data_IF_881288301107
#
_entry.id   IF_881288301107
#
_cell.length_a   1.000
_cell.length_b   1.000
_cell.length_c   1.000
_cell.angle_alpha   90.00
_cell.angle_beta   90.00
_cell.angle_gamma   90.00
#
_symmetry.space_group_name_H-M   'P 1'
#
loop_
_entity.id
_entity.type
_entity.pdbx_description
1 polymer ?
#
# COMPACT_ATOMS: atom_id res chain seq x y z
N UNK A 1 -7.99 0.73 14.57
CA UNK A 1 -8.86 -0.37 14.05
C UNK A 1 -10.02 0.44 13.76
N UNK A 2 -11.00 1.32 13.65
CA UNK A 2 -11.68 2.11 12.80
C UNK A 2 -11.42 2.49 11.78
N UNK A 3 -10.30 3.60 12.11
CA UNK A 3 -9.75 4.30 10.76
C UNK A 3 -9.45 3.13 9.52
N UNK A 4 -9.20 1.69 9.75
CA UNK A 4 -8.86 0.86 8.87
C UNK A 4 -10.41 0.24 8.22
N UNK A 5 -10.62 -0.02 9.51
CA UNK A 5 -12.16 -0.42 9.01
C UNK A 5 -13.01 0.37 7.92
N UNK A 6 -12.60 1.54 8.33
CA UNK A 6 -13.45 2.71 7.43
C UNK A 6 -12.74 2.45 6.01
N UNK A 7 -11.33 2.53 6.26
CA UNK A 7 -10.62 2.39 4.84
C UNK A 7 -10.62 1.21 4.07
N UNK A 8 -10.76 0.33 4.58
CA UNK A 8 -11.67 -0.89 4.00
C UNK A 8 -12.94 -0.25 3.68
N UNK A 9 -13.87 -0.44 3.76
CA UNK A 9 -15.25 0.10 3.53
C UNK A 9 -15.16 1.42 2.51
N UNK A 10 -14.59 2.26 2.55
CA UNK A 10 -14.25 2.80 1.20
C UNK A 10 -13.54 2.77 0.14
N UNK A 11 -12.57 1.31 0.39
CA UNK A 11 -11.85 1.29 -0.82
C UNK A 11 -10.49 2.16 -0.73
N UNK A 12 -10.37 2.45 0.30
CA UNK A 12 -8.79 3.61 0.23
C UNK A 12 -8.13 3.03 -0.30
N UNK A 13 -6.86 4.27 -0.26
CA UNK A 13 -5.63 4.15 -0.85
C UNK A 13 -4.85 3.09 0.33
N UNK A 14 -3.67 2.50 -0.61
CA UNK A 14 -2.85 1.22 0.17
C UNK A 14 -2.04 2.64 0.87
N UNK A 15 -1.98 3.55 0.62
CA UNK A 15 -0.55 5.03 0.99
C UNK A 15 -1.45 4.73 2.71
N UNK A 16 -2.71 4.85 2.84
CA UNK A 16 -3.10 4.96 4.23
C UNK A 16 -2.63 3.87 5.23
N UNK A 17 -1.98 2.49 4.67
CA UNK A 17 -1.54 1.62 5.33
C UNK A 17 -0.16 2.26 5.76
N UNK A 18 0.75 3.23 5.37
CA UNK A 18 2.04 3.48 5.67
C UNK A 18 1.95 4.59 6.53
N UNK A 19 0.51 5.68 6.00
CA UNK A 19 0.41 6.38 7.10
C UNK A 19 -0.16 5.99 8.31
N UNK A 20 -1.16 5.36 8.93
CA UNK A 20 -1.71 4.64 9.74
C UNK A 20 -0.23 4.01 10.68
N UNK A 21 0.52 3.38 9.81
CA UNK A 21 1.59 2.53 10.67
C UNK A 21 2.62 3.53 11.40
N UNK A 22 2.77 4.98 10.52
CA UNK A 22 3.63 5.91 11.34
C UNK A 22 3.38 6.50 12.11
N UNK A 23 1.64 7.13 11.96
CA UNK A 23 0.69 7.28 13.06
C UNK A 23 0.91 6.47 14.37
N UNK A 24 0.54 5.40 14.19
CA UNK A 24 0.76 4.23 15.31
C UNK A 24 1.59 4.36 16.04
N UNK A 25 3.09 4.13 15.26
CA UNK A 25 4.34 4.15 15.86
C UNK A 25 4.53 5.77 16.61
N UNK A 26 4.36 7.00 16.25
CA UNK A 26 4.24 8.22 16.71
C UNK A 26 3.29 8.18 17.97
N UNK A 27 2.45 7.14 18.07
CA UNK A 27 1.20 7.52 19.14
C UNK A 27 1.18 6.43 20.36
N UNK A 28 2.54 5.44 20.05
CA UNK A 28 2.75 4.31 20.61
C UNK A 28 1.49 3.65 20.55
N UNK A 29 1.21 3.02 19.70
CA UNK A 29 0.37 1.92 19.15
C UNK A 29 1.21 1.05 18.48
N UNK A 30 0.79 -0.39 18.92
CA UNK A 30 1.15 -1.44 18.37
C UNK A 30 0.34 -1.76 17.09
N UNK A 31 0.59 -1.39 16.09
CA UNK A 31 -0.24 -1.78 14.82
C UNK A 31 0.95 -2.47 13.68
N UNK A 32 0.07 -3.55 13.60
CA UNK A 32 1.26 -4.12 12.33
C UNK A 32 0.47 -4.58 10.78
N UNK A 33 0.72 -5.09 9.85
CA UNK A 33 0.11 -5.46 8.62
C UNK A 33 -0.60 -6.31 8.86
N UNK A 34 -0.76 -7.40 9.96
CA UNK A 34 -1.32 -8.77 10.20
C UNK A 34 -2.81 -8.17 10.74
N UNK A 35 -2.77 -6.91 11.47
CA UNK A 35 -3.91 -6.09 11.52
C UNK A 35 -4.83 -5.75 10.55
N UNK A 36 -4.54 -5.10 9.59
CA UNK A 36 -5.21 -4.95 8.22
C UNK A 36 -5.84 -5.98 7.75
N UNK A 37 -5.11 -7.58 7.30
CA UNK A 37 -5.04 -8.29 7.08
C UNK A 37 -6.90 -8.45 7.56
N UNK A 38 -6.82 -9.09 9.07
CA UNK A 38 -7.33 -9.12 10.04
C UNK A 38 -9.09 -8.78 10.00
N UNK A 39 -8.56 -6.77 9.20
CA UNK A 39 -9.71 -6.23 9.40
C UNK A 39 -10.73 -6.71 8.03
N UNK A 40 -9.62 -6.96 7.12
CA UNK A 40 -10.03 -6.56 5.59
C UNK A 40 -10.73 -7.96 5.40
N UNK A 41 -10.56 -8.95 6.23
CA UNK A 41 -11.21 -10.44 6.31
C UNK A 41 -12.73 -10.15 6.32
N UNK A 42 -13.31 -9.17 7.02
CA UNK A 42 -14.64 -9.07 7.76
C UNK A 42 -15.02 -7.99 7.37
N UNK A 43 -14.34 -6.74 6.72
CA UNK A 43 -15.08 -5.29 5.91
C UNK A 43 -15.18 -5.50 4.86
N UNK A 44 -16.66 -5.45 4.07
CA UNK A 44 -16.78 -5.34 2.71
C UNK A 44 -16.97 -3.96 2.42
N UNK A 45 -16.89 -4.20 1.04
CA UNK A 45 -16.65 -2.48 -0.46
C UNK A 45 -17.93 -1.66 0.09
N UNK A 46 -17.97 -0.52 0.80
CA UNK A 46 -19.95 -0.21 1.11
C UNK A 46 -19.78 0.96 0.32
N UNK A 47 -18.64 1.34 -0.25
CA UNK A 47 -18.57 2.43 -1.05
C UNK A 47 -18.59 2.15 -2.60
N UNK A 48 -19.08 2.64 -3.51
CA UNK A 48 -19.79 2.49 -4.91
C UNK A 48 -18.53 3.78 -5.96
N UNK A 49 -17.64 4.09 -5.06
CA UNK A 49 -17.00 5.33 -5.59
C UNK A 49 -15.50 4.42 -6.32
N UNK A 50 -14.91 5.39 -7.81
CA UNK A 50 -13.69 5.11 -8.12
C UNK A 50 -12.34 5.34 -7.84
N UNK A 51 -11.29 4.47 -7.65
CA UNK A 51 -11.59 3.59 -8.76
C UNK A 51 -11.98 1.82 -8.34
N UNK A 52 -12.64 1.55 -7.32
CA UNK A 52 -13.58 0.64 -7.70
C UNK A 52 -14.74 0.38 -8.00
N UNK A 53 -15.38 1.41 -8.09
CA UNK A 53 -16.61 1.84 -8.43
C UNK A 53 -17.12 2.95 -9.35
N UNK A 54 -18.26 3.46 -9.60
CA UNK A 54 -18.71 4.28 -10.43
C UNK A 54 -18.59 5.66 -10.75
N UNK A 55 -18.99 6.27 -9.18
CA UNK A 55 -18.86 7.46 -8.75
C UNK A 55 -18.09 7.69 -8.40
N UNK A 56 -17.72 9.85 -7.75
CA UNK A 56 -16.92 10.32 -7.62
C UNK A 56 -17.45 10.76 -5.88
N UNK A 57 -16.22 11.24 -5.11
CA UNK A 57 -16.51 11.36 -3.87
C UNK A 57 -17.58 11.84 -3.04
N UNK A 58 -17.83 13.50 -4.48
CA UNK A 58 -19.37 13.99 -4.34
C UNK A 58 -20.33 13.43 -4.20
N UNK A 59 -20.72 12.01 -4.50
CA UNK A 59 -21.64 11.77 -4.71
C UNK A 59 -22.02 11.27 -3.08
N UNK A 60 -20.57 10.74 -2.17
CA UNK A 60 -20.54 10.04 -1.17
C UNK A 60 -20.95 11.44 -0.29
N UNK A 61 -20.89 12.18 -0.36
CA UNK A 61 -21.05 13.61 0.37
C UNK A 61 -22.08 13.88 0.57
N UNK A 62 -23.10 13.80 -0.67
CA UNK A 62 -24.46 13.89 -0.95
C UNK A 62 -25.22 12.98 -0.56
N UNK A 63 -24.92 11.91 -0.33
CA UNK A 63 -25.22 10.21 -0.02
C UNK A 63 -25.17 10.60 1.95
N UNK A 64 -24.37 11.65 2.49
CA UNK A 64 -24.44 11.61 3.63
C UNK A 64 -23.25 11.60 4.19
N UNK A 65 -22.24 11.95 3.52
CA UNK A 65 -20.50 11.76 3.75
C UNK A 65 -20.45 10.75 4.54
N UNK A 66 -19.13 10.55 4.76
CA UNK A 66 -18.43 9.44 6.22
C UNK A 66 -19.32 8.73 7.23
N UNK A 67 -20.15 9.89 7.90
CA UNK A 67 -20.85 9.43 8.86
C UNK A 67 -21.91 8.30 8.37
N UNK A 68 -22.06 8.80 7.06
CA UNK A 68 -23.42 8.11 6.63
C UNK A 68 -22.41 6.19 6.38
N UNK A 69 -21.41 6.06 5.99
CA UNK A 69 -20.65 4.79 5.79
C UNK A 69 -20.18 4.46 6.43
N UNK A 70 -20.03 5.35 8.06
CA UNK A 70 -19.81 4.47 9.81
C UNK A 70 -20.76 4.10 9.93
N UNK A 71 -22.11 4.40 9.53
CA UNK A 71 -23.36 3.68 10.48
C UNK A 71 -23.61 2.54 9.89
N UNK A 72 -23.60 2.77 8.20
CA UNK A 72 -23.31 1.37 7.53
C UNK A 72 -22.53 0.41 7.98
N UNK A 73 -21.37 0.70 8.71
CA UNK A 73 -20.41 -0.51 9.12
C UNK A 73 -20.91 -0.51 10.89
N UNK A 74 -21.71 0.12 11.49
CA UNK A 74 -21.22 0.57 13.19
C UNK A 74 -21.44 -0.71 13.19
N UNK A 75 -21.61 -1.88 13.22
CA UNK A 75 -21.17 -3.24 13.76
C UNK A 75 -19.89 -3.74 13.77
N UNK A 76 -19.26 -2.90 12.77
CA UNK A 76 -17.55 -3.13 12.54
C UNK A 76 -16.53 -2.40 13.71
N UNK A 77 -17.51 -1.17 14.36
CA UNK A 77 -16.92 -0.27 15.01
C UNK A 77 -16.60 -0.44 16.04
N UNK A 78 -15.51 0.25 16.61
CA UNK A 78 -15.34 0.18 18.26
C UNK A 78 -16.21 1.63 18.58
N UNK A 79 -17.55 1.77 19.11
CA UNK A 79 -18.74 2.83 18.90
C UNK A 79 -18.33 2.94 20.09
N UNK A 80 -17.99 2.67 20.89
CA UNK A 80 -17.56 3.52 22.29
C UNK A 80 -16.09 4.34 22.71
N UNK A 81 -15.62 4.14 21.42
CA UNK A 81 -14.09 5.52 21.32
C UNK A 81 -14.39 6.77 20.83
N UNK A 82 -13.90 7.13 21.84
CA UNK A 82 -13.83 9.14 21.95
C UNK A 82 -13.14 9.85 20.70
N UNK A 83 -14.03 10.77 20.65
CA UNK A 83 -13.66 11.87 19.59
C UNK A 83 -13.19 12.81 20.16
N UNK A 84 -12.80 13.73 19.08
CA UNK A 84 -12.56 15.11 19.51
C UNK A 84 -13.63 16.27 19.70
N UNK A 85 -14.57 15.42 19.65
CA UNK A 85 -15.94 16.38 20.17
C UNK A 85 -16.60 16.32 21.54
N UNK A 86 -15.27 15.38 22.21
CA UNK A 86 -15.66 15.05 23.59
C UNK A 86 -16.85 13.89 23.47
N UNK A 87 -17.14 12.98 22.87
CA UNK A 87 -18.59 12.71 21.95
C UNK A 87 -18.02 11.06 22.36
N UNK A 88 -18.45 10.17 22.09
CA UNK A 88 -18.22 8.41 21.24
C UNK A 88 -18.09 8.63 19.91
N UNK A 89 -18.14 7.43 19.47
CA UNK A 89 -18.10 7.63 17.58
C UNK A 89 -19.48 7.05 17.58
N UNK A 90 -20.41 6.19 18.38
CA UNK A 90 -22.29 6.10 18.68
C UNK A 90 -22.85 7.49 18.34
N UNK A 91 -22.44 8.26 19.28
CA UNK A 91 -23.02 9.43 19.37
C UNK A 91 -22.85 11.06 18.11
N UNK A 92 -22.37 10.34 17.69
CA UNK A 92 -21.89 11.02 16.89
C UNK A 92 -22.05 10.87 15.23
N UNK A 93 -22.37 9.23 15.17
CA UNK A 93 -23.51 8.67 13.68
C UNK A 93 -24.72 9.39 13.50
N UNK A 94 -25.54 9.13 12.34
CA UNK A 94 -26.35 9.49 11.96
C UNK A 94 -27.71 8.65 12.78
N UNK A 95 -29.06 8.98 12.83
CA UNK A 95 -29.76 8.17 13.70
C UNK A 95 -29.92 6.64 12.55
N UNK A 96 -29.63 6.96 11.43
CA UNK A 96 -30.46 6.46 10.32
C UNK A 96 -29.68 5.96 8.84
N UNK A 97 -29.61 4.67 8.30
CA UNK A 97 -28.43 4.61 7.21
C UNK A 97 -28.94 5.54 5.85
N UNK A 98 -28.00 5.87 5.06
CA UNK A 98 -28.12 6.34 4.13
C UNK A 98 -29.64 5.46 3.46
N UNK A 99 -29.96 7.03 2.51
CA UNK A 99 -31.09 6.40 1.43
C UNK A 99 -30.74 6.45 -0.03
N UNK A 100 -29.40 6.74 0.14
CA UNK A 100 -28.78 6.49 -1.17
C UNK A 100 -27.76 5.34 -1.79
N UNK A 101 -28.61 4.26 -1.34
CA UNK A 101 -28.10 2.64 -1.35
C UNK A 101 -27.52 2.31 -2.69
N UNK A 102 -27.13 3.07 -4.07
CA UNK A 102 -26.34 2.88 -5.03
C UNK A 102 -25.11 3.39 -4.37
N UNK A 103 -25.07 4.64 -3.89
CA UNK A 103 -23.78 5.15 -3.49
C UNK A 103 -22.86 4.74 -2.32
N UNK A 104 -23.92 4.70 -0.87
CA UNK A 104 -23.44 3.84 0.30
C UNK A 104 -24.36 2.34 0.54
N UNK A 105 -23.30 1.39 0.38
CA UNK A 105 -24.28 0.00 0.46
C UNK A 105 -24.84 0.02 2.33
N UNK A 106 -25.74 -0.74 2.60
CA UNK A 106 -25.79 -1.53 3.61
C UNK A 106 -25.36 -2.81 3.40
N UNK A 107 -24.82 -2.90 5.07
CA UNK A 107 -24.22 -4.16 5.50
C UNK A 107 -24.29 -5.36 5.10
N UNK A 108 -25.92 -5.70 4.53
CA UNK A 108 -26.44 -7.25 4.16
C UNK A 108 -26.24 -7.19 2.83
N UNK A 109 -25.90 -5.88 1.80
CA UNK A 109 -25.66 -5.71 0.77
C UNK A 109 -24.66 -5.18 0.15
N UNK A 110 -23.45 -5.17 0.47
CA UNK A 110 -22.39 -4.44 0.12
C UNK A 110 -21.90 -4.48 -1.42
N UNK A 111 -21.09 -3.86 -1.97
CA UNK A 111 -20.81 -3.82 -3.38
C UNK A 111 -19.83 -4.53 -3.82
N UNK A 112 -19.08 -4.77 -2.90
CA UNK A 112 -17.95 -6.19 -2.66
C UNK A 112 -17.96 -6.89 -1.94
N UNK A 113 -17.45 -8.28 -1.63
CA UNK A 113 -17.54 -9.06 -0.40
C UNK A 113 -16.10 -8.47 0.53
N UNK A 114 -16.38 -8.93 1.92
CA UNK A 114 -14.75 -8.46 2.25
C UNK A 114 -13.73 -9.41 1.36
N UNK A 115 -12.28 -8.59 2.29
CA UNK A 115 -10.56 -9.24 1.55
C UNK A 115 -10.74 -8.62 0.85
N UNK A 116 -11.34 -6.83 0.30
CA UNK A 116 -10.86 -6.12 -0.25
C UNK A 116 -9.82 -5.44 -0.58
N UNK A 117 -8.62 -5.98 0.95
CA UNK A 117 -7.00 -5.44 0.56
C UNK A 117 -6.76 -6.71 1.01
N UNK A 118 -5.45 -7.47 0.59
CA UNK A 118 -4.79 -8.27 0.95
C UNK A 118 -3.16 -7.88 1.48
N UNK A 119 -2.83 -8.77 2.39
CA UNK A 119 -1.16 -8.65 2.85
C UNK A 119 -0.61 -10.21 2.52
N UNK A 120 0.65 -9.84 1.51
CA UNK A 120 0.97 -11.10 0.66
C UNK A 120 2.46 -11.05 1.49
N UNK A 121 2.39 -12.65 1.63
CA UNK A 121 4.29 -12.91 2.53
C UNK A 121 4.51 -14.06 1.92
N UNK A 122 5.96 -13.99 2.04
CA UNK A 122 6.72 -15.57 1.20
C UNK A 122 8.49 -15.14 1.17
N UNK A 123 8.66 -15.60 0.94
CA UNK A 123 10.16 -15.58 0.36
C UNK A 123 10.56 -14.22 -0.19
N UNK A 124 9.65 -13.83 -1.09
CA UNK A 124 10.13 -12.47 -1.86
C UNK A 124 9.44 -11.55 -0.65
N UNK A 125 8.29 -11.36 0.13
CA UNK A 125 8.19 -10.23 0.79
C UNK A 125 8.05 -10.66 1.77
N UNK A 126 9.32 -10.77 2.90
CA UNK A 126 9.73 -11.80 4.25
C UNK A 126 8.55 -10.94 5.20
N UNK A 127 8.66 -9.41 4.66
CA UNK A 127 7.79 -8.83 6.07
C UNK A 127 6.78 -8.07 5.32
N UNK A 128 6.48 -7.87 4.37
CA UNK A 128 5.15 -8.34 3.78
C UNK A 128 4.74 -7.43 2.28
N UNK A 129 4.04 -7.70 1.76
CA UNK A 129 3.52 -6.77 0.23
C UNK A 129 2.35 -6.73 0.52
N UNK A 130 1.47 -5.77 -0.08
CA UNK A 130 -0.04 -5.36 0.01
C UNK A 130 -0.46 -5.23 -1.54
N UNK A 131 -1.51 -5.70 -1.74
CA UNK A 131 -2.54 -5.64 -2.71
C UNK A 131 -3.63 -5.57 -2.27
N UNK A 132 -4.39 -4.27 -3.33
CA UNK A 132 -6.01 -4.02 -3.06
C UNK A 132 -6.54 -4.37 -3.97
N UNK A 133 -7.17 -5.56 -3.56
CA UNK A 133 -8.18 -6.61 -4.47
C UNK A 133 -9.24 -6.04 -5.25
N UNK A 134 -9.57 -5.15 -4.01
CA UNK A 134 -10.96 -4.42 -4.51
C UNK A 134 -10.78 -3.42 -5.77
N UNK A 135 -10.03 -3.72 -6.43
CA UNK A 135 -9.75 -2.79 -7.82
C UNK A 135 -8.65 -4.11 -9.03
N UNK A 136 -8.39 -4.91 -8.39
CA UNK A 136 -7.68 -5.86 -9.26
C UNK A 136 -8.42 -6.75 -10.30
N UNK A 137 -7.97 -7.39 -10.94
CA UNK A 137 -8.68 -8.00 -11.96
C UNK A 137 -9.17 -9.67 -11.21
N UNK A 138 -9.86 -10.20 -10.71
CA UNK A 138 -10.11 -11.34 -9.88
C UNK A 138 -9.55 -12.37 -10.43
N UNK A 139 -9.33 -12.64 -12.08
CA UNK A 139 -8.46 -13.94 -12.39
C UNK A 139 -7.13 -13.85 -12.24
N UNK A 140 -6.31 -12.64 -11.45
CA UNK A 140 -5.06 -12.59 -11.48
C UNK A 140 -4.88 -12.55 -10.28
N UNK A 141 -5.95 -12.18 -8.91
CA UNK A 141 -5.74 -12.41 -7.48
C UNK A 141 -4.77 -14.23 -7.18
N UNK A 142 -5.00 -15.24 -8.41
CA UNK A 142 -4.56 -16.63 -8.01
C UNK A 142 -3.42 -16.42 -9.22
N UNK A 143 -2.22 -16.30 -9.61
CA UNK A 143 -1.38 -16.27 -10.82
C UNK A 143 -0.11 -16.53 -10.52
N UNK A 144 0.45 -17.00 -11.27
CA UNK A 144 2.53 -17.72 -11.79
C UNK A 144 2.63 -17.41 -13.10
N UNK A 145 3.71 -16.68 -12.86
CA UNK A 145 4.09 -16.26 -14.75
C UNK A 145 5.82 -16.04 -14.58
N UNK A 146 6.57 -15.93 -15.51
CA UNK A 146 7.10 -15.46 -15.29
C UNK A 146 7.63 -14.06 -15.07
N UNK A 147 9.11 -13.84 -14.46
CA UNK A 147 9.28 -12.07 -14.41
C UNK A 147 9.81 -11.83 -15.11
N UNK A 148 9.47 -10.46 -15.66
CA UNK A 148 10.19 -9.11 -16.36
C UNK A 148 10.63 -8.21 -15.50
N UNK A 149 11.93 -8.50 -15.38
CA UNK A 149 12.29 -7.53 -14.15
C UNK A 149 12.85 -6.16 -14.86
N UNK A 150 12.48 -4.71 -14.48
CA UNK A 150 13.08 -3.83 -14.33
C UNK A 150 13.84 -3.20 -13.12
N UNK A 151 14.97 -2.55 -13.51
CA UNK A 151 16.51 -2.30 -12.04
C UNK A 151 15.70 -1.06 -11.49
N UNK A 152 15.29 -0.17 -12.42
CA UNK A 152 14.57 1.15 -11.85
C UNK A 152 13.88 1.89 -13.17
N UNK A 153 13.25 3.00 -12.26
CA UNK A 153 12.56 3.79 -13.76
C UNK A 153 13.05 4.18 -14.64
N UNK A 154 14.25 4.15 -14.78
CA UNK A 154 15.19 4.81 -16.07
C UNK A 154 15.26 3.67 -16.97
N UNK A 155 15.45 1.94 -16.21
CA UNK A 155 15.28 1.21 -17.07
C UNK A 155 14.09 0.91 -17.86
N UNK A 156 12.86 0.74 -16.91
CA UNK A 156 11.43 0.51 -17.08
C UNK A 156 11.50 1.45 -18.45
N UNK A 157 11.70 2.93 -18.34
CA UNK A 157 11.55 3.70 -18.99
C UNK A 157 11.63 3.69 -20.78
N UNK A 158 13.43 3.11 -20.88
CA UNK A 158 13.91 2.42 -21.66
C UNK A 158 13.53 1.35 -22.40
N UNK A 159 12.75 0.47 -21.95
CA UNK A 159 12.64 -1.12 -21.97
C UNK A 159 10.99 -1.33 -22.56
N UNK A 160 9.85 -0.82 -21.77
CA UNK A 160 8.92 -1.06 -21.87
C UNK A 160 7.92 -1.76 -22.64
N UNK A 161 8.44 -0.55 -23.78
CA UNK A 161 7.75 -0.56 -25.10
C UNK A 161 8.66 -0.85 -26.26
N UNK A 162 10.07 -1.55 -25.66
CA UNK A 162 10.33 -2.18 -26.98
C UNK A 162 10.17 -3.75 -27.55
N UNK A 163 9.61 -3.36 -28.71
CA UNK A 163 9.17 -4.59 -29.92
C UNK A 163 9.55 -5.68 -29.26
N UNK A 164 10.93 -5.95 -28.91
CA UNK A 164 12.01 -7.31 -28.79
C UNK A 164 11.63 -7.79 -27.47
N UNK A 165 10.93 -6.77 -26.53
CA UNK A 165 11.04 -7.28 -25.16
C UNK A 165 10.01 -8.56 -24.97
N UNK A 166 10.81 -9.41 -24.29
CA UNK A 166 10.04 -10.87 -23.81
C UNK A 166 9.24 -10.57 -22.40
N UNK A 167 7.58 -10.74 -23.17
CA UNK A 167 6.95 -10.42 -22.44
C UNK A 167 5.32 -10.84 -22.86
N UNK A 168 4.71 -11.55 -21.94
CA UNK A 168 3.34 -12.04 -22.58
C UNK A 168 2.30 -11.72 -21.24
N UNK A 169 0.84 -12.21 -21.39
CA UNK A 169 -0.14 -11.76 -20.67
C UNK A 169 0.34 -12.38 -19.45
N UNK A 170 0.99 -13.02 -19.51
CA UNK A 170 1.30 -14.16 -18.28
C UNK A 170 2.50 -13.54 -17.64
N UNK A 171 3.10 -12.59 -17.88
CA UNK A 171 4.35 -12.27 -17.07
C UNK A 171 4.00 -11.49 -16.58
N UNK A 172 4.58 -11.44 -15.11
CA UNK A 172 4.79 -10.51 -13.92
C UNK A 172 5.76 -9.54 -14.21
N UNK A 173 5.23 -8.01 -13.87
CA UNK A 173 5.93 -7.30 -14.27
C UNK A 173 7.05 -6.95 -12.63
N UNK A 174 8.03 -6.83 -12.81
CA UNK A 174 9.08 -6.47 -11.38
C UNK A 174 9.91 -4.45 -11.57
N UNK A 175 9.36 -3.84 -10.87
CA UNK A 175 10.41 -2.70 -10.35
C UNK A 175 11.15 -2.93 -9.20
N UNK A 176 11.92 -3.11 -8.96
CA UNK A 176 12.89 -3.24 -8.19
C UNK A 176 13.83 -1.29 -7.68
N UNK A 177 14.41 -1.34 -7.02
CA UNK A 177 14.83 0.06 -6.49
C UNK A 177 13.59 1.35 -6.52
N UNK A 178 12.70 0.88 -6.48
CA UNK A 178 11.46 1.94 -6.21
C UNK A 178 10.79 2.35 -4.79
N UNK A 179 11.68 1.52 -3.70
CA UNK A 179 11.39 1.91 -2.34
C UNK A 179 11.94 3.08 -1.70
N UNK A 180 11.78 3.29 -0.24
CA UNK A 180 12.20 4.37 0.70
C UNK A 180 13.71 4.71 0.14
N UNK A 181 14.52 3.67 0.09
CA UNK A 181 15.73 4.15 -0.13
C UNK A 181 16.37 4.14 -1.58
N UNK A 182 15.86 3.29 -2.41
CA UNK A 182 16.28 2.91 -3.56
C UNK A 182 16.05 4.33 -4.46
N UNK A 183 14.68 4.79 -4.52
CA UNK A 183 14.29 5.59 -5.49
C UNK A 183 14.32 6.96 -4.93
N UNK A 184 15.03 6.98 -3.36
CA UNK A 184 14.22 7.29 -2.55
C UNK A 184 13.24 8.07 -2.27
N UNK A 185 12.31 7.83 -1.52
CA UNK A 185 10.86 8.41 -1.11
C UNK A 185 10.08 7.91 -1.40
N UNK A 186 10.22 6.28 -2.13
CA UNK A 186 9.22 5.31 -2.18
C UNK A 186 7.64 6.35 -3.00
N UNK A 187 8.22 6.63 -4.09
CA UNK A 187 7.48 7.46 -5.32
C UNK A 187 6.12 5.98 -5.89
N UNK A 188 4.94 6.81 -6.54
CA UNK A 188 3.92 6.17 -7.08
C UNK A 188 4.02 5.51 -8.35
N UNK A 189 5.34 4.44 -8.07
CA UNK A 189 5.96 3.76 -9.44
C UNK A 189 5.23 2.34 -10.12
N UNK A 190 4.41 1.97 -8.55
CA UNK A 190 3.93 0.66 -8.46
C UNK A 190 3.02 0.30 -9.00
N UNK A 191 2.00 0.76 -9.61
CA UNK A 191 1.30 0.99 -11.09
C UNK A 191 1.82 1.23 -12.42
N UNK A 192 2.87 -0.12 -12.55
CA UNK A 192 3.46 -0.22 -14.05
C UNK A 192 2.85 0.12 -14.90
N UNK A 193 3.35 0.49 -16.16
CA UNK A 193 2.64 0.44 -18.10
C UNK A 193 2.92 -0.82 -18.08
N UNK A 194 1.25 -1.25 -18.42
CA UNK A 194 1.34 -2.56 -19.27
C UNK A 194 1.77 -2.08 -21.15
N UNK A 195 3.03 -2.97 -21.26
CA UNK A 195 3.32 -2.67 -22.83
C UNK A 195 2.90 -2.09 -23.48
N UNK A 196 2.59 -1.67 -24.85
CA UNK A 196 1.52 -1.21 -26.07
C UNK A 196 1.30 -2.37 -26.56
N UNK A 197 2.45 -3.14 -26.67
CA UNK A 197 2.12 -4.70 -28.13
C UNK A 197 1.14 -5.28 -27.26
N UNK A 198 1.07 -5.47 -25.96
CA UNK A 198 -0.15 -5.97 -25.20
C UNK A 198 -1.40 -5.39 -24.85
N UNK A 199 -1.39 -4.32 -24.65
CA UNK A 199 -2.97 -3.05 -24.52
C UNK A 199 -3.40 -3.31 -26.37
N UNK A 200 -2.50 -3.24 -27.35
CA UNK A 200 -3.21 -3.72 -28.78
C UNK A 200 -3.65 -4.88 -28.85
N UNK A 201 -3.14 -6.23 -28.06
CA UNK A 201 -3.66 -7.26 -28.06
C UNK A 201 -4.88 -7.32 -27.03
N UNK A 202 -5.57 -6.44 -26.70
CA UNK A 202 -6.17 -6.47 -25.63
C UNK A 202 -6.37 -6.92 -24.12
N UNK A 203 -4.96 -6.88 -23.92
CA UNK A 203 -4.52 -6.78 -22.55
C UNK A 203 -4.53 -5.59 -21.91
N UNK A 204 -5.40 -5.83 -20.75
CA UNK A 204 -5.64 -4.37 -19.79
C UNK A 204 -5.42 -4.98 -18.62
N UNK A 205 -4.65 -5.94 -17.84
CA UNK A 205 -4.25 -5.87 -16.63
C UNK A 205 -3.40 -6.58 -16.69
N UNK A 206 -2.11 -6.50 -15.77
CA UNK A 206 -1.24 -7.50 -15.61
C UNK A 206 -0.52 -8.00 -13.91
N UNK A 207 -0.30 -8.65 -13.73
CA UNK A 207 0.38 -8.78 -12.36
C UNK A 207 1.32 -7.68 -12.64
N UNK A 208 1.52 -6.95 -11.29
CA UNK A 208 3.29 -6.31 -11.07
C UNK A 208 3.59 -5.93 -9.92
N UNK A 209 4.84 -5.96 -9.49
CA UNK A 209 5.27 -6.10 -7.95
C UNK A 209 6.59 -4.97 -8.27
N UNK A 210 6.18 -4.41 -6.82
CA UNK A 210 7.30 -3.36 -6.55
C UNK A 210 7.30 -3.30 -5.46
N UNK A 211 8.26 -2.62 -4.58
CA UNK A 211 8.72 -2.20 -3.17
C UNK A 211 8.52 -0.45 -3.81
N UNK A 212 7.79 -0.46 -4.34
CA UNK A 212 7.15 1.14 -4.47
C UNK A 212 5.78 1.70 -4.11
N UNK A 213 5.00 2.82 -4.06
CA UNK A 213 3.57 2.83 -3.66
C UNK A 213 2.80 2.92 -5.09
N UNK A 214 1.72 3.14 -4.92
CA UNK A 214 0.43 3.35 -6.65
C UNK A 214 -0.32 5.06 -5.72
N UNK A 215 -0.87 5.72 -6.64
CA UNK A 215 -1.38 6.40 -6.35
C UNK A 215 -2.85 5.48 -5.73
N UNK A 216 -4.10 6.28 -4.96
CA UNK A 216 -4.94 5.89 -4.36
C UNK A 216 -5.90 5.82 -5.42
N UNK A 217 -6.19 6.56 -6.46
CA UNK A 217 -6.97 6.39 -7.86
C UNK A 217 -6.33 5.13 -8.84
N UNK A 218 -5.18 5.17 -8.43
CA UNK A 218 -4.94 3.21 -9.13
C UNK A 218 -5.96 2.06 -9.31
N UNK A 219 -5.32 1.33 -10.58
CA UNK A 219 -6.07 0.25 -10.59
C UNK A 219 -5.32 -1.30 -10.93
N UNK A 220 -5.80 -2.08 -11.11
CA UNK A 220 -5.25 -3.51 -11.75
C UNK A 220 -4.49 -4.13 -10.43
N UNK A 221 -3.88 -5.18 -10.62
CA UNK A 221 -3.33 -6.17 -9.92
C UNK A 221 -1.91 -6.16 -9.79
N UNK A 222 -2.13 -5.09 -8.39
CA UNK A 222 -0.66 -4.54 -8.26
C UNK A 222 -0.36 -5.06 -6.91
N UNK A 223 0.89 -5.14 -6.53
CA UNK A 223 1.57 -5.89 -5.18
C UNK A 223 2.50 -5.06 -4.80
N UNK A 224 2.66 -4.08 -3.62
CA UNK A 224 3.19 -2.93 -3.32
C UNK A 224 3.88 -2.98 -1.99
N UNK A 225 4.60 -2.75 -1.81
CA UNK A 225 5.54 -1.83 -0.49
C UNK A 225 6.17 -3.38 -0.01
N UNK A 226 6.82 -4.35 -1.01
CA UNK A 226 7.32 -5.57 -0.74
C UNK A 226 8.64 -4.61 0.17
N UNK A 227 8.40 -5.02 1.27
CA UNK A 227 9.50 -5.13 2.51
C UNK A 227 10.22 -6.49 2.80
N UNK A 228 11.42 -6.33 2.88
CA UNK A 228 12.42 -5.50 2.55
C UNK A 228 12.08 -5.17 0.89
N UNK A 229 12.70 -3.67 0.97
CA UNK A 229 12.63 -3.13 -0.37
C UNK A 229 14.09 -4.00 -0.83
N UNK A 230 14.13 -4.01 -2.02
CA UNK A 230 15.30 -4.29 -2.84
C UNK A 230 16.59 -3.69 -2.52
N UNK A 231 16.58 -1.67 -2.54
CA UNK A 231 17.68 -1.15 -1.64
C UNK A 231 18.07 -1.79 -0.51
N UNK A 232 17.30 -2.05 0.15
CA UNK A 232 17.83 -2.21 1.66
C UNK A 232 17.85 -4.30 1.67
N UNK A 233 18.52 -4.65 0.68
CA UNK A 233 18.93 -6.01 0.69
C UNK A 233 17.52 -7.40 0.72
N UNK A 234 16.77 -6.68 0.11
CA UNK A 234 15.13 -7.78 0.41
C UNK A 234 15.01 -8.48 -0.75
N UNK A 235 14.86 -9.78 -0.95
CA UNK A 235 14.55 -10.64 -2.18
C UNK A 235 14.41 -9.72 -3.34
N UNK A 236 13.09 -9.03 -3.59
CA UNK A 236 13.30 -8.46 -4.70
C UNK A 236 14.40 -8.02 -5.64
N UNK A 237 15.32 -7.89 -4.50
CA UNK A 237 16.72 -7.41 -5.37
C UNK A 237 17.37 -8.42 -5.96
N UNK A 238 16.57 -9.96 -6.13
CA UNK A 238 17.60 -11.04 -6.15
C UNK A 238 16.70 -11.68 -7.89
N UNK A 239 15.42 -11.18 -8.01
CA UNK A 239 14.55 -11.73 -9.02
C UNK A 239 15.79 -11.00 -10.48
N UNK A 240 15.16 -11.91 -11.23
CA UNK A 240 15.96 -12.27 -12.72
C UNK A 240 14.93 -12.58 -14.05
N UNK A 241 14.93 -11.86 -14.91
CA UNK A 241 14.11 -12.30 -15.97
C UNK A 241 13.47 -13.68 -15.88
N UNK A 242 12.61 -14.25 -16.24
CA UNK A 242 12.40 -15.65 -16.01
C UNK A 242 12.28 -16.70 -15.33
N UNK A 243 12.49 -15.43 -14.04
CA UNK A 243 12.22 -16.66 -12.85
C UNK A 243 10.69 -16.42 -12.65
N UNK A 244 10.03 -18.11 -11.83
CA UNK A 244 8.88 -18.04 -11.83
C UNK A 244 8.56 -17.01 -10.36
N UNK A 245 7.41 -16.18 -10.43
CA UNK A 245 6.64 -15.63 -9.19
C UNK A 245 5.21 -16.60 -9.29
N UNK A 246 4.67 -16.99 -8.12
CA UNK A 246 3.72 -16.95 -7.64
C UNK A 246 3.19 -16.50 -6.73
N UNK A 247 1.84 -15.84 -6.90
CA UNK A 247 1.08 -14.52 -6.30
C UNK A 247 -0.15 -15.41 -6.02
N UNK A 248 -0.47 -15.71 -4.69
CA UNK A 248 -2.33 -15.58 -4.36
C UNK A 248 -2.48 -15.04 -3.28
N UNK A 249 -3.37 -13.84 -3.53
CA UNK A 249 -3.97 -13.11 -2.55
C UNK A 249 -5.17 -13.19 -1.50
N UNK A 250 -5.91 -14.05 -2.13
CA UNK A 250 -6.30 -15.15 -1.14
C UNK A 250 -6.13 -15.76 -0.05
N UNK A 251 -5.23 -16.69 -0.40
CA UNK A 251 -4.41 -17.31 0.76
C UNK A 251 -2.91 -16.13 1.34
N UNK A 252 -2.65 -15.33 1.04
CA UNK A 252 -1.79 -13.87 1.90
C UNK A 252 -0.62 -14.46 1.17
N UNK A 253 -0.32 -15.14 0.24
CA UNK A 253 1.18 -15.88 -0.75
C UNK A 253 1.50 -15.00 -1.33
N UNK A 254 3.25 -14.80 -1.01
CA UNK A 254 4.14 -14.47 -2.36
C UNK A 254 4.93 -15.22 -2.79
N UNK A 255 5.54 -16.04 -3.36
CA UNK A 255 6.81 -16.54 -3.48
C UNK A 255 7.44 -16.61 -4.61
N UNK A 256 8.76 -16.35 -4.93
CA UNK A 256 9.77 -16.78 -6.05
C UNK A 256 10.16 -18.38 -6.18
N UNK A 257 9.50 -19.02 -7.12
CA UNK A 257 9.66 -20.38 -7.11
C UNK A 257 11.04 -20.52 -7.48
N UNK A 258 12.58 -20.46 -7.03
CA UNK A 258 13.64 -20.29 -7.25
C UNK A 258 14.43 -21.45 -5.95
N UNK A 259 15.26 -22.25 -6.50
CA UNK A 259 15.35 -23.16 -5.01
C UNK A 259 16.13 -22.05 -4.06
N UNK A 260 16.61 -22.21 -2.55
CA UNK A 260 16.94 -21.19 -1.61
C UNK A 260 18.14 -21.61 -2.00
N UNK A 261 19.03 -22.96 -2.57
CA UNK A 261 20.13 -22.61 -2.61
C UNK A 261 21.14 -21.81 -3.81
N UNK A 262 20.17 -21.69 -4.99
CA UNK A 262 20.06 -20.66 -5.73
C UNK A 262 20.40 -19.14 -5.49
N UNK A 263 19.10 -18.95 -4.64
CA UNK A 263 19.26 -18.13 -4.33
C UNK A 263 20.06 -17.46 -2.98
N UNK A 264 20.92 -18.13 -2.41
CA UNK A 264 21.48 -18.14 -1.73
C UNK A 264 22.79 -17.54 -1.95
N UNK A 265 23.18 -17.84 -3.29
CA UNK A 265 24.46 -17.68 -4.69
C UNK A 265 24.02 -16.36 -4.91
N UNK A 266 22.77 -15.86 -5.09
CA UNK A 266 22.46 -14.57 -5.89
C UNK A 266 22.92 -13.32 -5.44
N UNK A 267 23.59 -12.33 -6.17
CA UNK A 267 23.98 -10.45 -5.77
C UNK A 267 23.00 -9.98 -6.31
N UNK A 268 22.14 -9.31 -5.83
CA UNK A 268 21.66 -7.90 -6.59
C UNK A 268 22.64 -7.14 -7.05
N UNK A 269 22.32 -6.41 -7.84
CA UNK A 269 23.01 -5.03 -8.57
C UNK A 269 22.98 -3.85 -7.54
N UNK A 270 24.20 -3.90 -7.48
CA UNK A 270 24.68 -2.19 -6.59
C UNK A 270 23.37 -1.26 -7.13
N UNK A 271 23.20 -0.38 -5.62
CA UNK A 271 22.42 0.61 -6.35
C UNK A 271 22.56 1.77 -7.28
N UNK A 272 22.34 2.22 -8.21
CA UNK A 272 22.86 2.80 -9.15
C UNK A 272 23.73 4.36 -8.53
N UNK A 273 22.94 5.13 -7.59
CA UNK A 273 23.66 6.32 -6.93
C UNK A 273 23.21 6.21 -5.31
N UNK A 274 24.11 6.34 -5.00
CA UNK A 274 24.11 6.62 -3.56
C UNK A 274 24.31 7.68 -2.98
N UNK A 275 23.15 8.83 -2.63
CA UNK A 275 23.06 9.87 -1.97
C UNK A 275 23.99 10.17 -0.95
N UNK A 276 25.30 10.89 -0.82
CA UNK A 276 26.29 11.14 0.19
C UNK A 276 26.87 12.61 0.92
N UNK A 277 25.12 13.48 0.57
CA UNK A 277 24.54 14.51 1.85
C UNK A 277 23.50 14.64 1.80
N UNK A 278 23.23 15.99 2.73
CA UNK A 278 21.88 16.75 2.45
C UNK A 278 21.13 15.98 3.09
N UNK A 279 19.72 16.33 2.70
CA UNK A 279 18.53 15.87 3.10
C UNK A 279 18.22 13.95 2.96
N UNK A 280 18.36 14.34 1.48
CA UNK A 280 18.50 12.90 0.67
C UNK A 280 19.51 11.87 1.54
N UNK A 281 21.17 12.40 1.91
CA UNK A 281 21.13 11.39 2.47
C UNK A 281 20.38 11.04 3.93
N UNK A 282 20.55 11.93 4.82
CA UNK A 282 19.84 11.81 6.09
C UNK A 282 18.46 10.69 5.97
N UNK A 283 17.77 11.00 4.85
CA UNK A 283 16.66 10.55 4.28
C UNK A 283 16.84 9.00 4.38
N UNK A 284 17.64 8.75 2.79
CA UNK A 284 17.91 7.28 3.10
C UNK A 284 18.82 6.28 4.42
N UNK A 285 19.67 7.07 5.22
CA UNK A 285 20.27 6.51 5.77
C UNK A 285 19.53 6.02 7.49
N UNK A 286 18.38 6.98 7.68
CA UNK A 286 17.44 7.06 8.49
C UNK A 286 16.01 6.74 8.78
N UNK A 287 15.47 5.95 7.34
CA UNK A 287 14.10 5.93 7.04
C UNK A 287 14.46 4.65 6.59
N UNK A 288 12.76 3.78 7.94
CA UNK A 288 12.25 3.09 7.98
C UNK A 288 11.52 2.39 6.86
N UNK A 289 11.21 1.19 7.11
CA UNK A 289 10.92 0.16 6.04
C UNK A 289 8.97 0.70 5.68
N UNK A 290 8.17 0.55 4.82
CA UNK A 290 6.89 0.41 4.51
C UNK A 290 6.10 -0.28 5.51
N UNK A 291 6.57 -1.23 6.09
CA UNK A 291 6.20 -2.06 7.03
C UNK A 291 6.16 -1.42 8.26
N UNK A 292 6.73 -0.65 7.94
CA UNK A 292 6.59 0.55 9.33
C UNK A 292 6.59 2.13 9.46
N UNK A 293 5.87 2.22 8.52
CA UNK A 293 5.57 3.47 8.01
C UNK A 293 5.92 4.45 7.30
N UNK A 294 7.59 4.08 6.86
CA UNK A 294 8.73 4.77 6.32
C UNK A 294 8.71 6.15 7.22
N UNK A 295 8.98 5.99 8.46
CA UNK A 295 9.26 6.95 9.26
C UNK A 295 10.59 7.06 9.58
N UNK A 296 11.56 8.08 9.93
CA UNK A 296 12.40 8.12 10.68
C UNK A 296 12.53 7.33 12.16
N UNK A 297 14.06 6.40 11.84
CA UNK A 297 13.68 5.77 12.98
C UNK A 297 14.27 6.35 14.60
N UNK A 298 14.92 7.59 14.66
CA UNK A 298 15.04 8.43 15.51
C UNK A 298 13.57 9.29 15.84
N UNK A 299 12.75 9.25 14.93
CA UNK A 299 11.34 9.95 15.36
C UNK A 299 10.13 9.32 16.13
N UNK A 300 10.29 7.93 15.86
CA UNK A 300 9.59 6.44 16.46
C UNK A 300 9.06 7.45 18.16
N UNK A 301 8.03 6.66 18.05
CA UNK A 301 7.14 7.09 20.10
C UNK A 301 7.60 8.33 20.23
N UNK A 302 6.80 8.33 21.51
CA UNK A 302 6.39 10.14 21.74
C UNK A 302 7.83 10.58 22.96
N UNK A 303 8.07 11.95 22.81
CA UNK A 303 8.84 12.65 23.54
C UNK A 303 8.26 12.36 24.92
N UNK A 304 9.38 11.90 26.05
CA UNK A 304 8.65 11.74 27.70
C UNK A 304 8.25 13.03 28.33
N UNK A 305 9.52 13.70 27.86
CA UNK A 305 9.31 15.49 28.38
C UNK A 305 9.08 16.45 27.18
N UNK A 306 7.81 16.66 26.65
CA UNK A 306 7.77 17.76 25.40
C UNK A 306 8.11 18.98 26.26
N UNK A 307 7.97 19.04 27.29
CA UNK A 307 8.66 20.56 27.97
C UNK A 307 10.07 20.71 28.09
N UNK A 308 10.72 19.50 28.19
CA UNK A 308 11.84 19.54 27.41
C UNK A 308 12.57 19.30 26.60
N UNK A 309 11.57 19.76 25.07
CA UNK A 309 12.64 19.87 23.67
C UNK A 309 13.47 20.85 23.87
N UNK A 310 14.46 21.12 22.66
CA UNK A 310 15.50 21.88 22.98
C UNK A 310 14.27 23.54 22.37
N UNK A 311 14.13 24.43 23.38
CA UNK A 311 13.66 25.96 22.20
C UNK A 311 13.90 26.09 21.23
N UNK A 312 15.34 26.40 21.40
CA UNK A 312 15.71 27.14 19.72
C UNK A 312 15.53 26.42 18.42
N UNK A 313 15.23 24.98 18.22
CA UNK A 313 15.38 24.17 17.29
C UNK A 313 13.71 24.36 16.74
N UNK A 314 12.65 24.86 17.08
CA UNK A 314 11.34 24.94 17.24
C UNK A 314 10.62 26.06 17.22
N UNK A 315 10.90 26.60 18.81
CA UNK A 315 10.53 27.70 19.17
C UNK A 315 11.99 28.84 19.13
N UNK A 316 11.76 29.89 18.26
CA UNK A 316 12.46 30.54 17.97
C UNK A 316 13.14 31.96 18.93
N UNK A 317 13.69 32.81 19.32
CA UNK A 317 13.95 33.77 20.21
C UNK A 317 12.75 33.97 20.92
N UNK A 318 12.41 33.78 22.03
CA UNK A 318 11.39 33.83 23.10
C UNK A 318 11.59 35.60 23.89
N UNK A 319 11.47 36.25 23.47
CA UNK A 319 12.37 37.28 24.54
C UNK A 319 12.16 38.74 24.23
N UNK A 320 10.92 39.17 23.41
CA UNK A 320 10.63 41.00 23.56
C UNK A 320 11.72 42.21 23.47
N UNK A 321 12.18 42.70 21.97
CA UNK A 321 13.15 44.02 22.02
C UNK A 321 13.03 44.71 23.56
#
# INVERSE_FOLDING_TARGET
DNAITLMLAVGGSTNAIVHLLAIAGRAGVPLTLDRFHELSARTPLMVNVRPAGEHLVEQVFHAGGIPAVMKSIETLLHTDALTVSGKTVADNLPSGISTAADVIATIDAPFQPPQGLAVVRGNLAPTGAVIKCSAATPALLVHQGPAVVFDDMRDMMARFDDPDLDVTADSVLVLRNAGPRGAPGMPEWGQLPIPSKLLRQGVTDMVRISDARMSGTAYGTCVLHVSPESAAGGPLGLVRDGDIIALNAHAGTLDLLVPDDELATRQAPPPRHRQRRGYAAMYVDRVLQADRGCDFDFLVGRSEQPENEPDAIFDGWVGGW
#
